data_IF_309359513720
#
_entry.id   IF_309359513720
#
_cell.length_a   1.000
_cell.length_b   1.000
_cell.length_c   1.000
_cell.angle_alpha   90.00
_cell.angle_beta   90.00
_cell.angle_gamma   90.00
#
_symmetry.space_group_name_H-M   'P 1'
#
loop_
_entity.id
_entity.type
_entity.pdbx_description
1 polymer ?
#
# COMPACT_ATOMS: atom_id res chain seq x y z
N UNK A 1 -23.27 20.79 -10.40
CA UNK A 1 -24.76 20.71 -9.38
C UNK A 1 -25.96 20.63 -10.26
N UNK A 2 -27.08 19.79 -10.39
CA UNK A 2 -27.75 20.27 -11.28
C UNK A 2 -29.47 19.69 -10.34
N UNK A 3 -29.94 20.44 -10.16
CA UNK A 3 -31.26 20.56 -9.63
C UNK A 3 -32.60 19.99 -10.17
N UNK A 4 -33.20 18.47 -9.92
CA UNK A 4 -34.74 18.38 -10.36
C UNK A 4 -35.03 18.13 -9.19
N UNK A 5 -37.12 18.31 -8.86
CA UNK A 5 -37.58 18.70 -8.39
C UNK A 5 -38.04 16.89 -7.86
N UNK A 6 -38.19 16.43 -6.61
CA UNK A 6 -38.22 15.45 -6.10
C UNK A 6 -37.06 14.48 -5.60
N UNK A 7 -36.26 15.01 -4.92
CA UNK A 7 -34.80 14.39 -4.43
C UNK A 7 -33.73 14.75 -4.61
N UNK A 8 -32.59 15.22 -3.69
CA UNK A 8 -31.15 16.14 -4.05
C UNK A 8 -30.67 14.95 -3.92
N UNK A 9 -30.00 14.76 -5.58
CA UNK A 9 -28.97 13.65 -5.73
C UNK A 9 -27.96 13.92 -5.49
N UNK A 10 -26.86 13.88 -4.67
CA UNK A 10 -25.43 14.02 -4.75
C UNK A 10 -24.81 13.40 -5.40
N UNK A 11 -24.04 14.10 -6.57
CA UNK A 11 -23.26 12.74 -7.41
C UNK A 11 -21.68 13.43 -7.14
N UNK A 12 -20.75 13.08 -6.91
CA UNK A 12 -19.21 13.85 -7.18
C UNK A 12 -18.80 13.94 -8.27
N UNK A 13 -17.67 14.63 -8.48
CA UNK A 13 -17.35 15.19 -9.70
C UNK A 13 -16.24 14.53 -9.69
N UNK A 14 -15.70 14.31 -11.03
CA UNK A 14 -14.48 13.77 -11.18
C UNK A 14 -13.53 14.07 -10.55
N UNK A 15 -13.11 15.33 -10.57
CA UNK A 15 -12.14 16.19 -9.24
C UNK A 15 -12.73 15.79 -7.75
N UNK A 16 -13.56 15.72 -7.35
CA UNK A 16 -14.62 16.08 -6.17
C UNK A 16 -13.80 13.97 -5.85
N UNK A 17 -14.04 13.21 -6.28
CA UNK A 17 -13.75 11.54 -6.37
C UNK A 17 -12.10 11.39 -6.04
N UNK A 18 -11.23 12.30 -7.38
CA UNK A 18 -9.62 12.40 -7.38
C UNK A 18 -9.32 12.55 -5.60
N UNK A 19 -9.75 13.98 -5.40
CA UNK A 19 -9.54 14.65 -4.34
C UNK A 19 -9.48 13.32 -2.88
N UNK A 20 -10.90 12.74 -2.88
CA UNK A 20 -11.09 11.93 -2.03
C UNK A 20 -9.73 10.68 -2.04
N UNK A 21 -9.64 9.84 -3.50
CA UNK A 21 -8.71 9.17 -3.49
C UNK A 21 -7.11 9.51 -2.64
N UNK A 22 -6.77 10.75 -2.83
CA UNK A 22 -5.71 11.43 -2.74
C UNK A 22 -5.98 11.62 -0.93
N UNK A 23 -6.85 12.05 -0.78
CA UNK A 23 -7.12 11.70 0.70
C UNK A 23 -6.85 10.57 1.46
N UNK A 24 -7.67 9.50 0.71
CA UNK A 24 -7.87 7.94 1.42
C UNK A 24 -6.24 7.00 1.48
N UNK A 25 -5.40 7.61 0.68
CA UNK A 25 -4.00 7.30 0.72
C UNK A 25 -3.56 7.97 1.42
N UNK A 26 -3.64 8.94 1.33
CA UNK A 26 -2.61 10.08 2.00
C UNK A 26 -3.36 9.38 4.16
N UNK A 27 -3.96 8.74 4.77
CA UNK A 27 -4.72 8.77 5.56
C UNK A 27 -4.53 6.90 5.76
N UNK A 28 -3.91 6.27 4.71
CA UNK A 28 -3.28 4.71 4.96
C UNK A 28 -2.57 4.74 6.23
N UNK A 29 -2.66 4.01 7.23
CA UNK A 29 -1.98 3.37 8.30
C UNK A 29 -1.89 2.12 8.08
N UNK A 30 -0.76 1.71 8.47
CA UNK A 30 -0.32 0.05 9.12
C UNK A 30 -0.47 0.29 10.47
N UNK A 31 -1.77 -0.42 11.18
CA UNK A 31 -1.81 -0.69 12.38
C UNK A 31 -0.22 -1.75 13.02
N UNK A 32 0.20 -1.41 13.95
CA UNK A 32 1.15 -1.97 14.67
C UNK A 32 0.40 -3.21 15.31
N UNK A 33 0.75 -4.21 15.24
CA UNK A 33 -0.06 -5.16 16.80
C UNK A 33 1.12 -4.85 18.20
N UNK A 34 0.37 -5.46 19.34
CA UNK A 34 1.34 -5.51 20.34
C UNK A 34 2.39 -6.66 20.09
N UNK A 35 1.93 -7.50 19.80
CA UNK A 35 2.82 -8.93 19.47
C UNK A 35 2.49 -9.32 18.03
N UNK A 36 4.09 -9.26 17.71
CA UNK A 36 4.46 -9.55 16.21
C UNK A 36 4.20 -11.33 15.82
N UNK A 37 3.80 -11.72 14.76
CA UNK A 37 3.40 -12.83 14.83
C UNK A 37 4.42 -13.98 14.05
N UNK A 38 5.89 -12.70 14.16
CA UNK A 38 6.98 -13.68 13.25
C UNK A 38 6.77 -14.14 11.86
N UNK A 39 6.33 -13.04 11.25
CA UNK A 39 5.79 -13.06 9.70
C UNK A 39 6.27 -12.07 9.01
N UNK A 40 6.42 -12.24 7.69
CA UNK A 40 7.04 -10.97 6.85
C UNK A 40 5.92 -10.95 5.86
N UNK A 41 5.86 -9.44 5.27
CA UNK A 41 4.75 -9.19 4.44
C UNK A 41 5.53 -8.55 3.45
N UNK A 42 5.92 -9.22 1.90
CA UNK A 42 6.72 -9.04 1.40
C UNK A 42 6.08 -8.69 0.48
N UNK A 43 5.92 -7.49 -0.05
CA UNK A 43 5.32 -6.98 -1.49
C UNK A 43 6.26 -7.15 -2.89
N UNK A 44 5.82 -7.83 -3.83
CA UNK A 44 6.54 -7.92 -4.89
C UNK A 44 5.99 -7.51 -5.98
N UNK A 45 6.67 -6.65 -7.15
CA UNK A 45 6.13 -6.13 -7.99
C UNK A 45 7.10 -5.92 -9.65
N UNK A 46 6.58 -6.18 -10.65
CA UNK A 46 6.62 -6.06 -12.03
C UNK A 46 6.11 -5.01 -12.36
N UNK A 47 5.78 -3.77 -12.54
CA UNK A 47 4.83 -2.88 -13.22
C UNK A 47 6.11 -2.01 -14.72
N UNK A 48 5.38 -2.61 -15.75
CA UNK A 48 5.53 -2.17 -16.60
C UNK A 48 6.15 -0.58 -17.06
N UNK A 49 7.27 -0.28 -17.99
CA UNK A 49 7.72 1.26 -18.37
C UNK A 49 6.32 2.38 -18.52
N UNK A 50 5.48 1.46 -19.03
CA UNK A 50 4.46 2.97 -19.27
C UNK A 50 3.43 3.32 -18.41
N UNK A 51 3.82 2.18 -17.03
CA UNK A 51 2.84 2.78 -15.97
C UNK A 51 4.01 3.48 -14.72
N UNK A 52 5.28 4.46 -15.47
CA UNK A 52 6.43 4.83 -14.47
C UNK A 52 5.88 5.25 -13.59
N UNK A 53 4.95 6.28 -13.67
CA UNK A 53 4.91 7.06 -12.73
C UNK A 53 3.84 6.44 -11.05
N UNK A 54 2.79 5.26 -11.47
CA UNK A 54 2.25 4.61 -10.35
C UNK A 54 3.13 3.97 -9.70
N UNK A 55 4.20 3.17 -10.65
CA UNK A 55 5.56 2.36 -10.04
C UNK A 55 6.23 3.20 -8.87
N UNK A 56 6.48 4.57 -9.39
CA UNK A 56 7.24 5.38 -8.38
C UNK A 56 6.69 5.90 -6.95
N UNK A 57 4.64 6.27 -7.81
CA UNK A 57 4.68 6.16 -6.39
C UNK A 57 4.06 5.03 -5.49
N UNK A 58 3.82 4.03 -5.70
CA UNK A 58 3.91 2.75 -5.02
C UNK A 58 5.11 2.83 -4.26
N UNK A 59 6.35 2.86 -4.84
CA UNK A 59 7.46 2.78 -3.70
C UNK A 59 7.33 3.89 -2.70
N UNK A 60 7.21 4.76 -2.98
CA UNK A 60 7.33 5.62 -2.44
C UNK A 60 5.92 5.77 -1.13
N UNK A 61 4.63 5.31 -1.42
CA UNK A 61 4.21 4.91 -0.28
C UNK A 61 4.37 3.72 0.30
N UNK A 62 4.62 2.68 -0.40
CA UNK A 62 5.11 1.57 0.58
C UNK A 62 6.28 2.41 1.98
N UNK A 63 7.51 3.23 1.19
CA UNK A 63 8.39 3.48 2.26
C UNK A 63 7.19 4.24 3.49
N UNK A 64 6.58 5.04 3.07
CA UNK A 64 6.06 5.94 3.88
C UNK A 64 5.34 5.31 5.37
N UNK A 65 5.08 3.91 4.40
CA UNK A 65 4.19 3.08 5.30
C UNK A 65 5.14 2.34 6.29
N UNK A 66 6.52 2.45 6.18
CA UNK A 66 7.74 2.33 7.17
C UNK A 66 7.62 0.84 6.45
N UNK A 67 7.75 0.47 5.23
CA UNK A 67 7.93 -0.76 4.72
C UNK A 67 10.16 -0.66 4.50
N UNK A 68 10.49 -1.87 5.00
CA UNK A 68 11.75 -1.99 4.16
C UNK A 68 11.84 -1.93 3.05
N UNK A 69 12.87 -1.36 2.20
CA UNK A 69 13.17 -1.83 0.74
C UNK A 69 14.44 -2.68 0.82
N UNK A 70 14.10 -4.01 0.21
CA UNK A 70 14.81 -5.39 0.46
C UNK A 70 15.10 -5.85 -0.65
N UNK A 71 15.24 -5.43 -2.12
CA UNK A 71 15.28 -4.89 -3.71
C UNK A 71 14.60 -4.33 -4.38
N UNK A 72 14.97 -3.47 -5.56
CA UNK A 72 14.94 -2.88 -6.26
C UNK A 72 12.56 -2.51 -6.17
N UNK A 73 12.38 -4.12 -6.04
CA UNK A 73 10.83 -4.00 -6.43
C UNK A 73 10.42 -4.95 -5.02
N UNK A 74 11.18 -5.19 -4.53
CA UNK A 74 10.76 -6.26 -3.18
C UNK A 74 10.37 -5.55 -1.78
N UNK A 75 9.70 -5.18 -1.35
CA UNK A 75 9.45 -4.15 -0.36
C UNK A 75 8.76 -5.63 1.02
N UNK A 76 9.32 -4.68 2.45
CA UNK A 76 9.03 -6.10 3.61
C UNK A 76 8.67 -4.96 5.19
N UNK A 77 7.27 -5.75 5.34
CA UNK A 77 6.97 -5.29 6.39
C UNK A 77 6.73 -6.64 7.37
N UNK A 78 6.76 -6.24 8.58
CA UNK A 78 6.74 -7.34 10.15
C UNK A 78 5.07 -7.48 10.15
N UNK A 79 4.21 -6.48 9.81
CA UNK A 79 2.74 -6.10 10.30
C UNK A 79 1.86 -6.77 9.30
N UNK A 80 0.67 -7.34 9.45
CA UNK A 80 -0.33 -7.39 8.52
C UNK A 80 -1.04 -5.91 7.82
N UNK A 81 -1.26 -5.83 6.56
CA UNK A 81 -1.21 -4.83 5.78
C UNK A 81 -1.95 -5.14 4.60
N UNK A 82 -2.44 -6.69 4.53
CA UNK A 82 -3.10 -6.98 3.06
C UNK A 82 -4.10 -6.31 2.39
N UNK A 83 -4.73 -5.34 3.20
CA UNK A 83 -6.40 -4.93 2.70
C UNK A 83 -5.57 -3.52 2.73
N UNK A 84 -5.09 -2.38 3.34
CA UNK A 84 -3.77 -1.58 3.22
C UNK A 84 -3.34 -1.45 1.69
N UNK A 85 -2.41 -2.71 1.56
CA UNK A 85 -1.63 -2.76 0.15
C UNK A 85 -2.50 -3.05 -1.14
N UNK A 86 -3.85 -3.77 -0.88
CA UNK A 86 -5.09 -3.92 -2.14
C UNK A 86 -5.29 -3.26 -2.23
N UNK A 87 -6.31 -1.53 -0.89
CA UNK A 87 -6.52 -0.86 -1.57
C UNK A 87 -6.16 0.12 -2.25
N UNK A 88 -4.51 0.12 -1.98
CA UNK A 88 -3.63 1.13 -2.81
C UNK A 88 -3.13 0.54 -4.02
N UNK A 89 -2.66 -0.76 -4.45
CA UNK A 89 -2.29 -1.04 -5.38
C UNK A 89 -3.84 -1.14 -6.99
N UNK A 90 -5.03 -0.89 -6.30
CA UNK A 90 -6.32 -0.61 -6.70
C UNK A 90 -6.38 0.77 -7.07
N UNK A 91 -6.39 1.35 -6.45
CA UNK A 91 -6.31 3.03 -6.89
C UNK A 91 -5.00 3.67 -7.51
N UNK A 92 -3.86 2.94 -7.67
CA UNK A 92 -2.63 3.12 -8.34
C UNK A 92 -3.39 2.07 -9.66
N UNK A 93 -3.95 1.26 -10.07
CA UNK A 93 -4.50 0.34 -11.08
C UNK A 93 -3.34 -0.64 -11.33
N UNK A 94 -2.86 -1.11 -10.72
CA UNK A 94 -1.21 -2.10 -10.83
C UNK A 94 -1.56 -3.17 -10.04
N UNK A 95 -3.04 -4.02 -9.48
CA UNK A 95 -3.02 -4.68 -8.74
C UNK A 95 -2.84 -6.36 -9.37
N UNK A 96 -2.52 -6.35 -11.18
CA UNK A 96 -2.08 -7.21 -11.59
C UNK A 96 -0.76 -7.45 -11.31
N UNK A 97 0.31 -6.25 -11.19
CA UNK A 97 1.62 -6.14 -11.08
C UNK A 97 1.96 -6.38 -10.06
N UNK A 98 1.68 -6.68 -8.95
CA UNK A 98 1.82 -6.59 -7.18
C UNK A 98 1.47 -8.07 -7.11
N UNK A 99 2.33 -8.72 -6.15
CA UNK A 99 2.03 -9.80 -5.50
C UNK A 99 2.10 -9.57 -4.26
N UNK A 100 1.67 -10.15 -2.89
CA UNK A 100 1.62 -10.19 -1.58
C UNK A 100 2.15 -11.34 -1.34
N UNK A 101 3.47 -11.92 -0.81
CA UNK A 101 3.85 -12.91 0.02
C UNK A 101 3.82 -12.86 1.08
N UNK A 102 3.31 -14.08 1.73
CA UNK A 102 3.69 -14.27 3.70
C UNK A 102 4.82 -15.05 3.61
N UNK A 103 5.69 -14.48 4.68
CA UNK A 103 7.07 -14.96 4.56
C UNK A 103 7.45 -15.24 6.10
N UNK A 104 7.89 -16.69 6.47
CA UNK A 104 8.42 -17.09 7.60
C UNK A 104 8.97 -16.79 7.88
N UNK A 105 10.31 -17.13 6.90
CA UNK A 105 12.03 -17.34 7.20
C UNK A 105 12.06 -16.18 5.89
N UNK A 106 13.16 -15.34 6.23
CA UNK A 106 14.06 -14.81 5.17
C UNK A 106 15.73 -14.67 5.37
N UNK A 107 16.32 -14.76 4.60
CA UNK A 107 18.01 -14.31 4.66
C UNK A 107 17.88 -12.47 5.22
N UNK A 108 18.98 -12.65 6.22
CA UNK A 108 18.86 -11.25 6.94
C UNK A 108 18.11 -10.69 8.18
N UNK A 109 17.03 -12.46 8.04
CA UNK A 109 16.05 -11.59 9.56
C UNK A 109 16.57 -10.84 10.33
N UNK A 110 17.94 -11.00 11.17
CA UNK A 110 18.08 -10.29 12.44
C UNK A 110 18.16 -8.48 11.70
N UNK A 111 18.96 -8.42 10.99
CA UNK A 111 18.84 -6.71 10.72
C UNK A 111 17.06 -6.33 10.50
N UNK A 112 16.71 -7.06 9.57
CA UNK A 112 15.12 -6.61 9.90
C UNK A 112 13.96 -6.71 11.13
N UNK A 113 14.66 -7.64 11.64
CA UNK A 113 14.45 -7.38 13.40
C UNK A 113 14.92 -6.48 14.04
N UNK A 114 16.32 -5.75 14.25
CA UNK A 114 16.39 -4.61 14.22
C UNK A 114 15.97 -3.48 13.92
N UNK A 115 15.89 -3.23 12.47
CA UNK A 115 15.09 -2.00 11.69
C UNK A 115 14.17 -2.36 12.43
N UNK A 116 13.02 -3.14 12.88
CA UNK A 116 11.62 -2.96 13.12
C UNK A 116 11.38 -3.11 14.48
N UNK A 117 13.18 -3.30 15.31
CA UNK A 117 12.34 -3.16 16.97
C UNK A 117 12.24 -4.42 17.56
N UNK A 118 12.15 -5.31 16.63
CA UNK A 118 11.05 -6.76 17.11
C UNK A 118 12.15 -7.62 17.74
N UNK A 119 11.35 -8.54 18.87
CA UNK A 119 12.38 -9.88 19.50
C UNK A 119 12.41 -11.22 18.56
#
# INVERSE_FOLDING_TARGET
>A
YQKYKDGVKIKLTKDGRAAINDCKIDLLEIKKPEKWDKKWRMVIFDIPHNKRKSKDALRWKLKSLGFFHFQKSVFIHPYECQREIKELVDLYGVSENVKMVLVEKIDGENLLKDKFNLA
#
